data_IF_786816727897
#
_entry.id   IF_786816727897
#
_cell.length_a   1.000
_cell.length_b   1.000
_cell.length_c   1.000
_cell.angle_alpha   90.00
_cell.angle_beta   90.00
_cell.angle_gamma   90.00
#
_symmetry.space_group_name_H-M   'P 1'
#
loop_
_entity.id
_entity.type
_entity.pdbx_description
1 polymer ?
#
# COMPACT_ATOMS: atom_id res chain seq x y z
N UNK A 1 -4.49 9.07 -21.19
CA UNK A 1 -4.11 8.53 -19.63
C UNK A 1 -3.46 7.73 -18.88
N UNK A 2 -2.71 7.59 -18.07
CA UNK A 2 -1.99 6.83 -17.53
C UNK A 2 -2.72 5.57 -16.54
N UNK A 3 -2.63 4.05 -16.62
CA UNK A 3 -3.38 3.28 -16.32
C UNK A 3 -2.77 2.74 -14.74
N UNK A 4 -3.37 2.87 -13.60
CA UNK A 4 -2.54 1.88 -12.27
C UNK A 4 -3.51 1.08 -12.16
N UNK A 5 -3.26 0.56 -11.31
CA UNK A 5 -4.15 -0.65 -10.72
C UNK A 5 -4.85 -0.15 -9.20
N UNK A 6 -6.10 -1.06 -9.13
CA UNK A 6 -6.45 -0.49 -7.80
C UNK A 6 -6.42 -1.64 -6.79
N UNK A 7 -6.78 -2.07 -5.62
CA UNK A 7 -6.82 -2.99 -4.62
C UNK A 7 -8.26 -2.49 -3.53
N UNK A 8 -8.95 -3.94 -3.57
CA UNK A 8 -9.98 -3.79 -2.63
C UNK A 8 -9.70 -4.60 -1.32
N UNK A 9 -9.53 -3.69 0.11
CA UNK A 9 -8.94 -4.58 1.56
C UNK A 9 -10.12 -3.99 2.43
N UNK A 10 -10.21 -5.09 3.68
CA UNK A 10 -10.92 -4.75 4.53
C UNK A 10 -10.28 -3.63 5.26
N UNK A 11 -10.90 -3.17 6.07
CA UNK A 11 -9.77 -2.17 7.17
C UNK A 11 -8.93 -2.77 7.82
N UNK A 12 -9.01 -4.22 8.56
CA UNK A 12 -7.85 -4.59 8.67
C UNK A 12 -6.70 -5.17 8.14
N UNK A 13 -6.94 -5.79 6.50
CA UNK A 13 -6.08 -6.17 5.64
C UNK A 13 -5.27 -4.53 5.34
N UNK A 14 -6.28 -3.93 5.71
CA UNK A 14 -5.39 -2.17 5.35
C UNK A 14 -4.65 -1.58 6.34
N UNK A 15 -4.72 -2.09 7.32
CA UNK A 15 -3.96 -1.93 8.91
C UNK A 15 -2.81 -2.63 8.54
N UNK A 16 -2.81 -4.08 8.11
CA UNK A 16 -1.71 -4.88 7.65
C UNK A 16 -1.06 -4.03 6.81
N UNK A 17 -1.31 -3.73 5.69
CA UNK A 17 -0.58 -3.15 4.51
C UNK A 17 0.35 -2.22 5.21
N UNK A 18 -0.11 -1.18 5.66
CA UNK A 18 -0.02 0.46 6.09
C UNK A 18 1.01 0.12 7.35
N UNK A 19 1.09 -0.77 7.88
CA UNK A 19 1.76 -1.45 9.31
C UNK A 19 3.46 -1.56 8.32
N UNK A 20 3.13 -2.64 6.83
CA UNK A 20 4.10 -3.43 6.69
C UNK A 20 4.97 -2.48 5.34
N UNK A 21 4.29 -1.59 5.13
CA UNK A 21 4.84 -0.50 3.92
C UNK A 21 5.40 0.82 5.09
N UNK A 22 4.90 1.37 5.97
CA UNK A 22 5.57 1.97 6.89
C UNK A 22 7.27 0.98 7.79
N UNK A 23 6.86 0.03 8.29
CA UNK A 23 8.42 -0.90 9.01
C UNK A 23 9.23 -0.84 7.72
N UNK A 24 8.59 -1.28 6.41
CA UNK A 24 9.68 -1.09 5.04
C UNK A 24 10.57 0.06 5.11
N UNK A 25 9.73 1.44 5.26
CA UNK A 25 10.35 2.62 5.55
C UNK A 25 11.18 2.97 6.47
N UNK A 26 10.76 2.34 7.80
CA UNK A 26 11.23 2.36 8.95
C UNK A 26 12.75 1.69 9.02
N UNK A 27 13.33 0.30 8.05
CA UNK A 27 13.81 -0.20 8.13
C UNK A 27 14.84 -0.39 7.19
N UNK A 28 14.70 0.94 6.22
CA UNK A 28 15.59 1.60 4.83
C UNK A 28 16.06 0.46 4.08
N UNK A 29 14.29 -0.41 4.07
CA UNK A 29 14.38 -1.43 2.77
C UNK A 29 14.58 -1.52 1.35
N UNK A 30 14.00 0.06 0.96
CA UNK A 30 14.15 0.39 -0.48
C UNK A 30 15.57 0.87 -0.40
N UNK A 31 15.99 1.43 0.01
CA UNK A 31 17.78 1.39 -0.27
C UNK A 31 18.54 0.10 -0.13
N UNK A 32 18.16 -0.90 0.75
CA UNK A 32 18.59 -2.21 1.13
C UNK A 32 18.73 -2.62 -0.55
N UNK A 33 17.40 -2.67 -0.83
CA UNK A 33 17.21 -3.31 -2.33
C UNK A 33 17.53 -2.92 -3.54
N UNK A 34 18.14 -1.45 -3.64
CA UNK A 34 18.59 -0.76 -4.53
C UNK A 34 16.81 -0.05 -5.26
N UNK A 35 15.90 -0.11 -4.74
CA UNK A 35 14.84 0.70 -5.08
C UNK A 35 14.74 1.89 -5.45
N UNK A 36 14.16 2.36 -5.88
CA UNK A 36 13.74 4.08 -6.35
C UNK A 36 13.23 4.85 -4.88
N UNK A 37 13.74 5.07 -4.53
CA UNK A 37 13.55 6.08 -3.23
C UNK A 37 12.18 7.17 -3.72
N UNK A 38 11.91 7.63 -4.62
CA UNK A 38 10.60 8.45 -5.15
C UNK A 38 9.98 7.70 -5.48
N UNK A 39 10.07 6.64 -6.47
CA UNK A 39 8.67 5.30 -6.36
C UNK A 39 8.19 4.83 -5.12
N UNK A 40 9.19 4.45 -4.26
CA UNK A 40 8.43 4.23 -2.73
C UNK A 40 7.80 5.13 -1.88
N UNK A 41 8.75 6.56 -2.13
CA UNK A 41 7.68 7.25 -1.21
C UNK A 41 5.92 7.93 -1.54
N UNK A 42 6.07 8.04 -3.10
CA UNK A 42 4.97 7.62 -3.46
C UNK A 42 4.05 6.64 -3.46
N UNK A 43 4.69 5.53 -3.30
CA UNK A 43 4.18 4.35 -2.96
C UNK A 43 3.29 4.61 -1.56
N UNK A 44 3.82 5.38 -0.55
CA UNK A 44 3.88 5.35 0.73
C UNK A 44 2.64 6.98 1.09
N UNK A 45 2.91 7.89 0.15
CA UNK A 45 1.79 8.55 0.32
C UNK A 45 0.34 8.22 -0.42
N UNK A 46 0.57 7.14 -1.15
CA UNK A 46 -0.87 6.46 -1.66
C UNK A 46 -1.09 5.60 -0.89
N UNK A 47 -0.52 4.77 0.12
CA UNK A 47 -1.33 3.92 0.87
C UNK A 47 -1.82 4.72 2.20
N UNK A 48 -1.01 6.13 2.53
CA UNK A 48 -1.65 6.97 3.54
C UNK A 48 -2.73 7.55 3.35
N UNK A 49 -3.11 7.85 1.89
CA UNK A 49 -4.06 8.64 1.45
C UNK A 49 -5.10 7.91 1.02
N UNK A 50 -5.18 6.37 1.25
CA UNK A 50 -5.66 5.59 0.75
C UNK A 50 -7.56 5.89 1.10
N UNK A 51 -8.45 5.74 0.46
CA UNK A 51 -10.10 6.09 0.74
C UNK A 51 -10.68 5.33 0.84
N UNK A 52 -11.92 5.16 1.39
CA UNK A 52 -12.71 4.05 1.77
C UNK A 52 -13.76 3.59 0.53
N UNK A 53 -13.89 2.38 0.12
CA UNK A 53 -14.64 2.08 -0.82
C UNK A 53 -15.55 0.88 -0.43
N UNK A 54 -16.51 0.51 -1.11
CA UNK A 54 -17.25 -0.79 -1.41
C UNK A 54 -16.57 -1.96 -1.25
N UNK A 55 -16.68 -2.79 -0.82
CA UNK A 55 -15.94 -4.31 -0.67
C UNK A 55 -16.55 -5.08 -2.58
N UNK A 56 -15.81 -5.43 -3.30
CA UNK A 56 -16.87 -6.32 -4.20
C UNK A 56 -16.95 -7.69 -3.43
N UNK A 57 -17.88 -8.48 -4.18
CA UNK A 57 -18.19 -10.35 -3.47
C UNK A 57 -16.84 -10.86 -3.76
N UNK A 58 -15.89 -10.65 -4.37
CA UNK A 58 -14.58 -11.36 -4.76
C UNK A 58 -13.22 -11.14 -3.76
N UNK A 59 -13.37 -9.55 -2.97
CA UNK A 59 -12.24 -9.68 -1.64
C UNK A 59 -13.00 -11.36 -1.14
N UNK A 60 -11.40 -11.30 -0.41
CA UNK A 60 -11.68 -12.40 0.53
C UNK A 60 -10.88 -12.61 1.37
N UNK A 61 -11.67 -12.58 2.94
CA UNK A 61 -11.49 -12.35 4.22
C UNK A 61 -12.74 -11.29 5.30
N UNK A 62 -13.90 -11.68 4.82
CA UNK A 62 -15.08 -11.66 5.92
C UNK A 62 -15.05 -12.81 6.27
#
# INVERSE_FOLDING_TARGET
MKKGLNIEVTSSQYEFLYDLVMMAYELDIPEQKGWDMQTFDNLVDNVCQATETNLSNNVRGI
#
